data_IF_250547914939
#
_entry.id   IF_250547914939
#
_cell.length_a   1.000
_cell.length_b   1.000
_cell.length_c   1.000
_cell.angle_alpha   90.00
_cell.angle_beta   90.00
_cell.angle_gamma   90.00
#
_symmetry.space_group_name_H-M   'P 1'
#
loop_
_entity.id
_entity.type
_entity.pdbx_description
1 polymer ?
#
# COMPACT_ATOMS: atom_id res chain seq x y z
N UNK A 1 10.63 28.59 -8.16
CA UNK A 1 10.29 26.87 -7.14
C UNK A 1 11.85 26.52 -7.48
N UNK A 2 12.63 26.01 -6.27
CA UNK A 2 13.80 25.06 -6.66
C UNK A 2 13.20 23.79 -6.96
N UNK A 3 13.87 22.79 -7.91
CA UNK A 3 13.98 21.29 -7.17
C UNK A 3 13.63 21.23 -6.14
N UNK A 4 13.04 20.44 -5.91
CA UNK A 4 12.86 20.13 -4.73
C UNK A 4 12.42 19.24 -3.66
N UNK A 5 12.95 18.73 -3.10
CA UNK A 5 12.78 17.22 -1.84
C UNK A 5 11.95 17.93 -0.95
N UNK A 6 10.82 16.94 -0.80
CA UNK A 6 10.21 17.19 0.44
C UNK A 6 10.54 16.17 0.60
N UNK A 7 10.74 15.71 1.96
CA UNK A 7 10.57 14.67 3.34
C UNK A 7 9.99 15.13 4.76
N UNK A 8 9.54 13.86 5.03
CA UNK A 8 8.64 13.63 6.13
C UNK A 8 8.79 12.55 6.88
N UNK A 9 9.11 12.68 8.08
CA UNK A 9 9.15 11.67 9.19
C UNK A 9 7.82 11.43 10.30
N UNK A 10 7.60 10.00 10.48
CA UNK A 10 6.23 9.76 11.21
C UNK A 10 6.93 8.83 12.07
N UNK A 11 7.42 9.66 13.09
CA UNK A 11 7.83 9.36 14.69
C UNK A 11 7.07 8.08 15.21
N UNK A 12 5.74 8.21 15.11
CA UNK A 12 4.60 7.47 15.31
C UNK A 12 3.53 7.44 14.97
N UNK A 13 2.90 6.16 13.84
CA UNK A 13 2.08 5.93 13.58
C UNK A 13 1.59 5.21 14.36
N UNK A 14 -0.02 5.09 15.29
CA UNK A 14 -0.73 3.88 16.26
C UNK A 14 -2.02 3.86 15.58
N UNK A 15 -2.06 2.96 15.00
CA UNK A 15 -3.95 2.62 14.60
C UNK A 15 -3.72 1.30 15.48
N UNK A 16 -5.10 1.29 15.86
CA UNK A 16 -5.90 0.17 16.06
C UNK A 16 -6.93 -0.50 15.41
N UNK A 17 -6.77 -1.41 14.74
CA UNK A 17 -7.83 -2.13 13.82
C UNK A 17 -8.53 -3.22 14.86
N UNK A 18 -9.68 -2.94 15.17
CA UNK A 18 -10.73 -3.84 16.06
C UNK A 18 -12.11 -4.44 14.87
N UNK A 19 -12.38 -5.26 14.75
CA UNK A 19 -13.54 -6.19 14.47
C UNK A 19 -14.59 -6.57 15.33
N UNK A 20 -15.52 -5.58 15.16
CA UNK A 20 -16.25 -5.64 16.62
C UNK A 20 -17.43 -6.79 15.99
N UNK A 21 -17.61 -7.41 15.02
CA UNK A 21 -18.31 -8.13 14.62
C UNK A 21 -18.04 -8.81 13.15
N UNK A 22 -18.35 -10.00 12.80
CA UNK A 22 -17.75 -10.85 11.92
C UNK A 22 -18.86 -12.23 11.61
N UNK A 23 -19.31 -11.99 10.19
CA UNK A 23 -20.50 -12.93 10.21
C UNK A 23 -19.98 -14.31 10.09
N UNK A 24 -20.90 -15.32 10.61
CA UNK A 24 -20.42 -16.29 10.73
C UNK A 24 -20.09 -17.36 9.14
N UNK A 25 -20.59 -17.03 8.24
CA UNK A 25 -20.45 -17.64 6.86
C UNK A 25 -19.16 -17.02 6.27
N UNK A 26 -18.87 -15.93 6.69
CA UNK A 26 -17.29 -15.16 6.65
C UNK A 26 -16.31 -16.02 7.33
N UNK A 27 -16.55 -16.19 8.83
CA UNK A 27 -15.61 -17.05 9.29
C UNK A 27 -15.53 -18.26 9.30
N UNK A 28 -16.18 -19.39 8.86
CA UNK A 28 -16.39 -20.26 8.44
C UNK A 28 -15.89 -20.51 6.96
N UNK A 29 -15.51 -19.38 6.54
CA UNK A 29 -15.02 -19.53 4.87
C UNK A 29 -13.80 -19.34 5.15
N UNK A 30 -13.57 -18.46 6.18
CA UNK A 30 -11.95 -17.22 5.85
C UNK A 30 -10.74 -17.46 6.72
N UNK A 31 -11.76 -17.38 7.97
CA UNK A 31 -11.02 -17.85 9.75
C UNK A 31 -10.88 -18.90 9.95
N UNK A 32 -10.79 -19.98 8.96
CA UNK A 32 -10.23 -20.99 9.55
C UNK A 32 -8.87 -21.59 9.97
N UNK A 33 -8.30 -22.54 11.06
CA UNK A 33 -7.17 -22.43 11.34
C UNK A 33 -6.07 -22.55 10.32
N UNK A 34 -6.12 -23.20 8.94
CA UNK A 34 -5.68 -23.41 8.14
C UNK A 34 -5.22 -22.34 7.27
N UNK A 35 -5.92 -21.19 7.01
CA UNK A 35 -6.09 -20.00 6.21
C UNK A 35 -4.78 -18.91 7.05
N UNK A 36 -4.27 -18.43 6.27
CA UNK A 36 -3.02 -17.24 6.79
C UNK A 36 -3.87 -16.25 6.25
N UNK A 37 -4.85 -16.18 5.85
CA UNK A 37 -5.54 -14.91 5.82
C UNK A 37 -6.64 -14.64 6.92
N UNK A 38 -6.67 -15.57 8.02
CA UNK A 38 -7.02 -15.56 9.53
C UNK A 38 -6.53 -14.49 10.49
N UNK A 39 -5.26 -14.23 10.26
CA UNK A 39 -4.70 -13.30 10.52
C UNK A 39 -4.51 -12.26 10.19
N UNK A 40 -4.84 -11.76 9.03
CA UNK A 40 -5.23 -10.85 8.55
C UNK A 40 -6.59 -9.84 8.82
N UNK A 41 -7.14 -10.91 9.21
CA UNK A 41 -8.23 -10.04 9.58
C UNK A 41 -8.81 -10.45 11.38
N UNK A 42 -7.88 -10.38 12.10
CA UNK A 42 -7.72 -10.10 13.26
C UNK A 42 -7.36 -9.39 14.23
N UNK A 43 -8.12 -8.98 15.32
CA UNK A 43 -7.46 -7.31 16.27
C UNK A 43 -6.26 -7.56 16.06
N UNK A 44 -5.68 -5.80 15.82
CA UNK A 44 -4.36 -6.02 15.55
C UNK A 44 -3.81 -4.54 16.24
N UNK A 45 -2.71 -4.13 16.95
CA UNK A 45 -2.32 -3.20 17.40
C UNK A 45 -1.50 -2.82 15.85
N UNK A 46 -1.06 -1.49 15.51
CA UNK A 46 0.03 -0.76 14.59
C UNK A 46 0.79 -0.55 15.56
N UNK A 47 2.68 -0.31 15.60
CA UNK A 47 3.03 1.08 15.85
C UNK A 47 4.26 1.06 15.20
N UNK A 48 4.05 2.25 14.19
CA UNK A 48 5.25 2.25 13.02
C UNK A 48 6.00 3.61 13.17
N UNK A 49 6.58 3.56 12.14
CA UNK A 49 7.80 4.41 12.00
C UNK A 49 7.66 4.81 10.87
N UNK A 50 7.28 5.75 9.97
CA UNK A 50 7.71 6.30 8.47
C UNK A 50 8.45 7.30 8.37
N UNK A 51 8.99 7.02 7.30
CA UNK A 51 10.14 8.34 6.08
C UNK A 51 9.45 8.13 4.71
N UNK A 52 9.25 9.51 4.12
CA UNK A 52 8.83 9.59 2.70
C UNK A 52 9.19 10.82 2.80
N UNK A 53 9.45 10.87 1.31
CA UNK A 53 9.76 11.91 0.94
C UNK A 53 9.36 12.37 -0.93
N UNK A 54 9.24 12.92 -1.50
CA UNK A 54 8.81 13.35 -2.71
C UNK A 54 9.67 14.57 -3.47
N UNK A 55 10.69 13.75 -4.66
CA UNK A 55 11.38 14.78 -5.67
C UNK A 55 10.61 15.08 -6.76
N UNK A 56 10.65 16.49 -7.23
CA UNK A 56 9.90 17.12 -8.22
C UNK A 56 11.11 17.72 -9.13
N UNK A 57 11.46 17.56 -10.51
CA UNK A 57 12.33 18.59 -10.84
C UNK A 57 11.06 19.72 -11.74
N UNK A 58 9.79 19.30 -11.87
CA UNK A 58 9.50 20.56 -12.47
C UNK A 58 9.44 22.35 -11.60
N UNK A 59 9.07 23.03 -13.06
CA UNK A 59 9.14 24.68 -12.88
C UNK A 59 8.37 25.04 -13.18
N UNK A 60 7.94 25.85 -11.86
CA UNK A 60 7.14 26.32 -12.67
C UNK A 60 6.87 27.95 -13.81
N UNK A 61 8.32 28.01 -13.79
CA UNK A 61 8.61 28.96 -14.76
C UNK A 61 8.66 28.74 -15.99
N UNK A 62 8.85 27.09 -16.30
CA UNK A 62 8.93 26.65 -17.55
C UNK A 62 8.51 25.23 -17.83
N UNK A 63 6.65 25.54 -17.66
CA UNK A 63 5.88 24.56 -17.67
C UNK A 63 5.43 23.74 -18.58
N UNK A 64 6.59 24.11 -20.17
CA UNK A 64 6.68 22.76 -21.22
C UNK A 64 7.66 22.66 -21.06
N UNK A 65 8.79 22.34 -19.86
CA UNK A 65 9.92 21.70 -19.88
C UNK A 65 9.49 19.84 -19.19
N UNK A 66 9.75 18.94 -19.86
CA UNK A 66 9.81 17.74 -19.57
C UNK A 66 10.56 17.56 -18.21
N UNK A 67 9.64 17.09 -17.16
CA UNK A 67 9.77 16.64 -15.83
C UNK A 67 9.95 15.43 -15.07
N UNK A 68 10.00 15.15 -14.15
CA UNK A 68 10.03 13.73 -13.19
C UNK A 68 9.93 14.09 -12.23
N UNK A 69 8.97 13.30 -11.59
CA UNK A 69 8.29 13.22 -10.01
C UNK A 69 8.97 11.61 -9.75
N UNK A 70 9.10 11.89 -8.72
CA UNK A 70 9.62 10.75 -7.68
C UNK A 70 9.16 10.53 -6.58
N UNK A 71 8.30 9.84 -6.12
CA UNK A 71 8.05 9.02 -4.81
C UNK A 71 8.55 7.93 -3.56
N UNK A 72 9.07 8.52 -2.67
CA UNK A 72 8.59 6.98 -1.72
C UNK A 72 8.54 7.18 -0.34
N UNK A 73 8.34 6.25 0.13
CA UNK A 73 7.70 5.81 1.59
C UNK A 73 8.91 4.41 2.10
N UNK A 74 8.91 4.43 3.42
CA UNK A 74 9.33 3.92 3.90
C UNK A 74 8.46 3.50 5.01
N UNK A 75 7.88 2.47 5.53
CA UNK A 75 7.33 2.19 6.74
C UNK A 75 7.71 0.92 7.47
N UNK A 76 8.15 1.16 8.98
CA UNK A 76 8.39 -0.39 9.69
C UNK A 76 7.57 -0.30 10.65
N UNK A 77 6.71 -1.10 11.26
CA UNK A 77 5.95 -1.43 12.58
C UNK A 77 6.04 -2.43 13.32
N UNK A 78 5.82 -2.12 14.36
CA UNK A 78 6.23 -3.25 15.39
C UNK A 78 7.68 -3.28 16.18
N UNK A 79 8.28 -2.67 15.73
CA UNK A 79 9.45 -2.75 16.19
C UNK A 79 9.93 -2.10 17.75
N UNK A 80 9.37 -1.49 17.77
CA UNK A 80 9.52 -0.45 19.13
C UNK A 80 9.06 -1.27 20.22
N UNK A 81 7.92 -2.12 19.88
CA UNK A 81 7.17 -2.71 20.96
C UNK A 81 7.91 -4.10 20.97
N UNK A 82 7.94 -4.46 19.90
CA UNK A 82 8.95 -5.99 19.88
C UNK A 82 10.52 -5.55 20.99
N UNK A 83 10.80 -4.34 20.91
CA UNK A 83 12.49 -3.81 21.53
C UNK A 83 11.84 -3.99 23.11
N UNK A 84 10.48 -3.60 23.59
CA UNK A 84 10.16 -3.35 25.20
C UNK A 84 9.54 -4.64 25.37
N UNK A 85 8.98 -5.62 24.21
CA UNK A 85 8.39 -7.25 25.03
C UNK A 85 8.67 -7.64 26.04
N UNK A 86 10.49 -7.73 25.87
CA UNK A 86 10.98 -8.61 27.00
C UNK A 86 11.06 -7.72 28.12
N UNK A 87 11.72 -6.73 28.55
CA UNK A 87 11.91 -5.69 29.15
C UNK A 87 10.33 -5.60 29.79
N UNK A 88 9.49 -5.25 29.44
CA UNK A 88 8.36 -5.00 29.58
C UNK A 88 7.63 -6.25 30.52
N UNK A 89 8.17 -8.02 30.24
CA UNK A 89 7.27 -8.57 30.14
C UNK A 89 5.77 -8.69 29.25
N UNK A 90 5.80 -8.53 28.32
CA UNK A 90 4.60 -8.68 27.57
C UNK A 90 3.95 -10.27 27.49
N UNK A 91 2.57 -10.36 27.84
CA UNK A 91 1.84 -11.76 27.50
C UNK A 91 2.57 -12.09 26.07
N UNK A 92 2.57 -13.44 26.25
CA UNK A 92 2.71 -14.32 25.07
C UNK A 92 1.84 -15.34 24.96
N UNK A 93 0.62 -15.08 23.54
CA UNK A 93 -0.16 -15.95 23.05
C UNK A 93 0.20 -16.89 23.17
N UNK A 94 -0.55 -17.64 23.99
CA UNK A 94 -0.31 -19.66 23.92
C UNK A 94 -0.34 -20.40 22.61
N UNK A 95 -1.49 -20.23 21.73
CA UNK A 95 -1.18 -20.37 20.61
C UNK A 95 -0.46 -20.38 19.17
N UNK A 96 -0.48 -18.52 19.11
CA UNK A 96 0.09 -18.10 18.41
C UNK A 96 2.11 -17.94 18.57
N UNK A 97 2.60 -18.38 19.38
CA UNK A 97 3.38 -17.74 20.29
C UNK A 97 3.82 -16.50 20.59
N UNK A 98 3.24 -15.64 19.97
CA UNK A 98 3.41 -13.93 19.10
C UNK A 98 3.18 -13.14 20.99
N UNK A 99 3.98 -12.37 21.02
CA UNK A 99 3.69 -11.27 22.04
C UNK A 99 2.13 -10.48 22.01
N UNK A 100 1.94 -10.50 22.75
CA UNK A 100 0.57 -9.26 22.83
C UNK A 100 0.88 -7.91 23.55
N UNK A 101 -0.13 -7.32 23.41
CA UNK A 101 -0.56 -5.93 24.24
C UNK A 101 -1.47 -5.60 24.12
N UNK A 102 -2.34 -5.31 25.56
CA UNK A 102 -3.65 -5.09 25.97
C UNK A 102 -4.60 -6.38 25.50
N UNK A 103 -4.45 -7.83 25.35
CA UNK A 103 -4.46 -8.68 24.81
C UNK A 103 -5.03 -8.54 23.06
N UNK A 104 -3.83 -8.09 22.51
CA UNK A 104 -3.96 -8.10 21.29
C UNK A 104 -2.63 -7.57 20.41
N UNK A 105 -2.40 -8.74 19.67
CA UNK A 105 -1.34 -8.92 18.83
C UNK A 105 -1.29 -8.01 18.29
N UNK A 106 0.76 -7.27 18.43
CA UNK A 106 1.03 -6.01 17.40
C UNK A 106 1.50 -6.82 15.99
N UNK A 107 1.19 -5.79 15.12
CA UNK A 107 1.51 -6.08 13.62
C UNK A 107 3.24 -6.12 14.01
N UNK A 108 4.22 -6.51 12.98
CA UNK A 108 5.28 -6.62 13.13
C UNK A 108 5.27 -6.48 11.41
N UNK A 109 6.11 -5.42 10.88
CA UNK A 109 6.12 -5.57 9.50
C UNK A 109 7.34 -4.68 8.90
N UNK A 110 7.75 -4.39 7.39
CA UNK A 110 8.52 -3.42 7.00
C UNK A 110 8.22 -3.45 5.56
N UNK A 111 7.42 -2.50 4.86
CA UNK A 111 7.02 -1.66 3.74
C UNK A 111 7.99 -0.51 3.08
N UNK A 112 7.97 -1.12 1.71
CA UNK A 112 8.71 0.30 1.04
C UNK A 112 8.13 0.05 -0.32
N UNK A 113 7.54 1.61 -0.81
CA UNK A 113 6.71 2.41 -1.73
C UNK A 113 8.03 2.78 -2.67
N UNK A 114 7.89 2.91 -3.77
CA UNK A 114 8.86 3.52 -4.82
C UNK A 114 7.92 3.74 -6.26
N UNK A 115 7.71 5.12 -6.46
CA UNK A 115 7.28 5.40 -7.69
C UNK A 115 8.00 6.71 -8.13
N UNK A 116 7.92 6.55 -9.94
CA UNK A 116 8.55 7.35 -10.53
C UNK A 116 7.71 8.20 -11.42
N UNK A 117 7.39 8.98 -12.31
CA UNK A 117 6.02 9.62 -13.04
C UNK A 117 7.27 10.71 -14.06
N UNK A 118 7.58 10.41 -15.36
CA UNK A 118 8.00 10.99 -15.77
C UNK A 118 6.92 11.46 -17.09
N UNK A 119 6.80 12.99 -17.25
CA UNK A 119 5.97 13.75 -18.19
C UNK A 119 7.04 14.30 -19.38
N UNK A 120 6.92 13.74 -20.81
CA UNK A 120 7.45 14.08 -21.65
C UNK A 120 6.71 14.88 -22.30
N UNK A 121 7.31 16.06 -22.27
CA UNK A 121 6.39 17.25 -23.01
C UNK A 121 6.63 17.23 -24.28
N UNK A 122 6.11 17.56 -25.83
CA UNK A 122 6.33 17.52 -26.92
C UNK A 122 6.33 19.41 -27.44
N UNK A 123 4.95 19.21 -26.83
CA UNK A 123 4.78 20.99 -26.94
C UNK A 123 3.35 21.16 -26.37
N UNK A 124 3.00 22.61 -26.14
CA UNK A 124 2.38 22.89 -24.94
C UNK A 124 0.58 21.95 -25.21
N UNK A 125 0.67 21.58 -26.19
CA UNK A 125 -0.83 20.36 -26.24
C UNK A 125 -0.02 19.18 -26.16
N UNK A 126 0.96 19.06 -26.76
CA UNK A 126 1.07 17.22 -26.77
C UNK A 126 2.29 16.71 -25.44
N UNK A 127 1.39 15.90 -24.35
CA UNK A 127 2.39 15.14 -23.23
C UNK A 127 2.23 13.92 -23.70
N UNK A 128 3.58 13.26 -23.35
CA UNK A 128 3.52 11.47 -22.80
C UNK A 128 3.46 11.23 -21.17
N UNK A 129 3.13 10.65 -20.28
CA UNK A 129 3.21 10.48 -18.98
C UNK A 129 3.50 8.53 -18.84
N UNK A 130 4.50 9.21 -18.42
CA UNK A 130 4.88 7.37 -17.89
C UNK A 130 4.92 7.19 -17.12
N UNK A 131 4.20 6.09 -16.06
CA UNK A 131 4.31 6.19 -14.71
C UNK A 131 5.02 4.39 -14.08
N UNK A 132 5.38 4.50 -13.17
CA UNK A 132 5.84 3.16 -12.19
C UNK A 132 6.03 3.28 -11.19
N UNK A 133 5.41 2.06 -10.36
CA UNK A 133 5.48 1.89 -8.85
C UNK A 133 5.41 0.66 -8.71
N UNK A 134 6.71 0.56 -7.51
CA UNK A 134 6.66 -0.58 -7.02
C UNK A 134 6.62 -0.67 -5.51
N UNK A 135 5.68 -1.67 -5.23
CA UNK A 135 5.87 -1.59 -3.28
C UNK A 135 6.16 -3.18 -3.24
N UNK A 136 6.38 -2.99 -1.98
CA UNK A 136 7.25 -4.42 -1.44
C UNK A 136 6.53 -4.23 0.24
N UNK A 137 5.61 -5.12 0.84
CA UNK A 137 5.48 -5.27 1.96
C UNK A 137 6.09 -6.78 2.59
N UNK A 138 6.79 -6.66 3.62
CA UNK A 138 6.87 -8.05 4.32
C UNK A 138 7.01 -8.40 5.91
N UNK A 139 6.37 -9.38 6.15
CA UNK A 139 6.08 -9.37 8.03
C UNK A 139 6.75 -10.02 8.53
N UNK A 140 7.28 -9.53 9.79
CA UNK A 140 8.25 -10.60 10.07
C UNK A 140 8.05 -10.84 11.73
N UNK A 141 8.95 -11.28 12.69
CA UNK A 141 8.70 -11.66 14.19
C UNK A 141 7.67 -11.72 14.34
N UNK A 142 6.63 -10.60 14.97
CA UNK A 142 5.66 -11.12 15.38
C UNK A 142 4.28 -11.26 15.20
N UNK A 143 4.43 -11.38 13.60
CA UNK A 143 3.27 -11.51 12.74
C UNK A 143 4.26 -12.40 11.33
N UNK A 144 3.06 -12.83 10.80
CA UNK A 144 2.88 -14.02 9.98
C UNK A 144 2.57 -13.55 8.42
N UNK A 145 1.96 -12.41 8.47
CA UNK A 145 1.22 -11.67 7.51
C UNK A 145 0.91 -10.24 7.59
N UNK A 146 1.15 -10.11 6.64
CA UNK A 146 0.60 -8.16 6.58
C UNK A 146 -0.76 -8.18 7.41
N UNK A 147 -1.31 -6.81 7.67
CA UNK A 147 -2.55 -6.39 8.15
C UNK A 147 -3.06 -6.12 7.37
N UNK A 148 -4.43 -6.59 6.43
CA UNK A 148 -5.38 -6.35 5.82
C UNK A 148 -5.49 -5.13 4.70
N UNK A 149 -4.92 -4.16 5.43
CA UNK A 149 -4.96 -2.73 5.27
C UNK A 149 -3.81 -2.34 4.75
N UNK A 150 -2.72 -2.92 5.10
CA UNK A 150 -1.33 -2.50 4.57
C UNK A 150 -1.25 -3.25 3.51
N UNK A 151 -1.76 -4.38 3.13
CA UNK A 151 -1.55 -4.72 1.42
C UNK A 151 -1.71 -3.91 0.48
N UNK A 152 -0.97 -4.57 -0.70
CA UNK A 152 -1.48 -4.06 -2.18
C UNK A 152 -2.59 -4.47 -2.96
N UNK A 153 -3.25 -4.01 -3.26
CA UNK A 153 -4.45 -4.51 -4.72
C UNK A 153 -4.06 -3.75 -5.93
N UNK A 154 -4.74 -4.64 -7.01
CA UNK A 154 -4.40 -3.68 -8.22
C UNK A 154 -6.02 -3.52 -8.47
N UNK A 155 -6.07 -2.56 -9.53
CA UNK A 155 -7.66 -1.93 -10.49
C UNK A 155 -7.85 -0.75 -9.68
N UNK A 156 -9.16 0.32 -10.03
CA UNK A 156 -9.34 1.53 -9.66
C UNK A 156 -8.65 2.60 -10.48
N UNK A 157 -9.09 3.28 -10.22
CA UNK A 157 -8.95 5.11 -11.05
C UNK A 157 -7.37 4.93 -10.96
N UNK A 158 -6.67 5.17 -10.12
CA UNK A 158 -5.48 5.41 -10.10
C UNK A 158 -4.49 4.51 -10.09
N UNK A 159 -4.48 2.91 -10.51
CA UNK A 159 -4.13 1.89 -10.95
C UNK A 159 -4.21 1.43 -11.94
N UNK A 160 -5.28 0.49 -11.80
CA UNK A 160 -5.37 -0.14 -13.75
C UNK A 160 -6.67 0.50 -13.55
N UNK A 161 -6.77 1.45 -14.84
CA UNK A 161 -8.18 1.86 -15.35
C UNK A 161 -8.84 1.00 -15.85
N UNK A 162 -10.33 0.68 -15.59
CA UNK A 162 -11.30 -0.49 -16.22
C UNK A 162 -11.46 -1.71 -15.43
N UNK A 163 -10.52 -1.82 -14.23
CA UNK A 163 -10.47 -2.88 -13.76
C UNK A 163 -11.84 -2.17 -12.30
N UNK A 164 -12.25 -2.89 -11.51
CA UNK A 164 -13.00 -2.14 -10.04
C UNK A 164 -11.52 -2.36 -9.12
N UNK A 165 -11.45 -2.23 -8.19
CA UNK A 165 -10.71 -1.77 -7.00
C UNK A 165 -10.44 -3.55 -6.72
N UNK A 166 -9.43 -3.95 -6.14
CA UNK A 166 -9.59 -5.44 -5.82
C UNK A 166 -10.26 -6.43 -6.78
N UNK A 167 -10.02 -6.29 -8.01
CA UNK A 167 -10.37 -7.62 -9.34
C UNK A 167 -9.22 -7.96 -9.43
N UNK A 168 -7.96 -7.29 -9.67
CA UNK A 168 -6.77 -8.04 -10.40
C UNK A 168 -6.02 -8.86 -9.02
N UNK A 169 -5.40 -9.86 -9.32
CA UNK A 169 -4.21 -10.19 -9.19
C UNK A 169 -4.70 -11.73 -7.58
N UNK A 170 -4.17 -11.53 -7.11
CA UNK A 170 -2.60 -12.27 -7.46
C UNK A 170 -2.06 -13.06 -8.42
N UNK A 171 -1.24 -12.14 -9.11
CA UNK A 171 -0.59 -13.00 -9.97
C UNK A 171 -1.69 -13.76 -11.13
N UNK A 172 -1.48 -14.89 -11.51
CA UNK A 172 -2.48 -15.60 -12.15
C UNK A 172 -3.83 -15.83 -11.84
N UNK A 173 -3.87 -15.39 -10.69
CA UNK A 173 -5.13 -15.76 -9.39
C UNK A 173 -6.43 -15.08 -10.50
N UNK A 174 -7.59 -15.89 -11.00
CA UNK A 174 -8.69 -15.23 -11.42
C UNK A 174 -10.07 -15.05 -10.71
N UNK A 175 -10.40 -15.56 -9.67
CA UNK A 175 -11.22 -15.40 -8.63
C UNK A 175 -12.50 -16.30 -8.92
N UNK A 176 -12.86 -16.95 -8.18
CA UNK A 176 -14.68 -17.49 -8.54
C UNK A 176 -15.93 -17.02 -9.16
N UNK A 177 -15.43 -15.20 -9.12
CA UNK A 177 -16.49 -14.55 -9.63
C UNK A 177 -17.81 -13.91 -8.41
N UNK A 178 -17.38 -14.70 -7.00
CA UNK A 178 -18.05 -14.51 -5.99
C UNK A 178 -17.88 -13.16 -4.76
N UNK A 179 -18.16 -12.46 -5.16
CA UNK A 179 -18.02 -10.52 -4.31
C UNK A 179 -17.25 -10.87 -3.28
N UNK A 180 -17.08 -11.92 -2.73
CA UNK A 180 -16.18 -12.48 -1.37
C UNK A 180 -14.79 -13.13 -1.83
N UNK A 181 -14.56 -12.89 -2.84
CA UNK A 181 -13.06 -12.99 -3.31
C UNK A 181 -12.25 -11.62 -3.52
N UNK A 182 -13.00 -10.80 -3.45
CA UNK A 182 -12.38 -8.93 -3.47
C UNK A 182 -11.31 -9.31 -2.33
N UNK A 183 -10.77 -9.84 -1.10
CA UNK A 183 -10.58 -9.69 -0.18
C UNK A 183 -9.70 -10.49 -0.42
N UNK A 184 -9.47 -11.67 -1.17
CA UNK A 184 -8.36 -12.41 -1.41
C UNK A 184 -7.55 -11.88 -2.41
N UNK A 185 -8.26 -11.09 -2.60
CA UNK A 185 -7.18 -10.34 -4.25
C UNK A 185 -6.28 -8.96 -3.96
N UNK A 186 -5.62 -9.28 -2.68
CA UNK A 186 -4.59 -8.71 -2.44
C UNK A 186 -2.73 -9.14 -1.95
N UNK A 187 -2.12 -8.62 -2.11
CA UNK A 187 -0.76 -9.17 -2.43
C UNK A 187 0.33 -8.58 -1.33
N UNK A 188 1.41 -8.60 -1.24
CA UNK A 188 2.85 -8.11 -0.58
C UNK A 188 3.37 -7.48 -1.11
N UNK A 189 3.44 -7.60 -2.33
CA UNK A 189 4.29 -7.13 -3.69
C UNK A 189 3.24 -6.31 -4.67
N UNK A 190 3.70 -5.37 -5.29
CA UNK A 190 2.99 -4.54 -5.99
C UNK A 190 4.19 -3.99 -7.06
N UNK A 191 3.50 -4.40 -8.34
CA UNK A 191 4.26 -3.47 -9.61
C UNK A 191 2.86 -3.36 -10.70
N UNK A 192 2.83 -1.74 -10.70
CA UNK A 192 2.26 -0.88 -11.60
C UNK A 192 2.66 -0.30 -12.71
N UNK A 193 2.55 -0.65 -13.88
CA UNK A 193 3.36 0.47 -14.84
C UNK A 193 2.19 0.80 -15.77
N UNK A 194 2.26 2.22 -16.05
CA UNK A 194 1.03 2.51 -16.70
C UNK A 194 1.92 3.82 -18.06
N UNK A 195 1.24 4.10 -19.08
CA UNK A 195 1.29 4.85 -19.55
C UNK A 195 0.43 5.89 -20.49
N UNK A 196 0.55 7.24 -20.57
CA UNK A 196 -0.58 7.78 -21.16
C UNK A 196 -0.38 9.02 -21.90
N UNK A 197 -0.99 9.13 -23.26
CA UNK A 197 -1.21 9.99 -23.82
C UNK A 197 -2.06 11.30 -23.59
N UNK A 198 -1.81 12.51 -23.75
CA UNK A 198 -2.34 13.24 -23.20
C UNK A 198 -2.31 14.67 -24.29
N UNK A 199 -3.50 14.64 -24.98
CA UNK A 199 -3.92 15.74 -26.33
C UNK A 199 -5.09 16.89 -26.19
N UNK A 200 -4.25 18.21 -25.75
CA UNK A 200 -4.99 19.25 -25.34
C UNK A 200 -5.39 19.72 -26.78
N UNK A 201 -6.77 20.05 -27.25
CA UNK A 201 -8.02 20.24 -28.21
C UNK A 201 -8.08 21.45 -28.25
N UNK A 202 -8.38 22.42 -26.60
CA UNK A 202 -8.94 23.77 -26.65
C UNK A 202 -8.44 23.84 -25.20
N UNK A 203 -7.90 24.86 -24.58
CA UNK A 203 -7.65 25.61 -23.17
C UNK A 203 -8.67 24.96 -21.83
N UNK A 204 -9.66 24.01 -22.56
CA UNK A 204 -10.67 23.68 -21.42
C UNK A 204 -10.99 22.10 -21.34
N UNK A 205 -10.19 21.93 -22.71
CA UNK A 205 -10.65 19.96 -22.97
C UNK A 205 -9.11 19.34 -23.12
N UNK A 206 -8.66 18.29 -22.67
CA UNK A 206 -7.87 17.62 -22.88
C UNK A 206 -8.17 15.89 -22.92
N UNK A 207 -7.53 15.31 -23.97
CA UNK A 207 -8.11 13.78 -24.18
C UNK A 207 -7.05 13.22 -23.75
N UNK A 208 -7.66 12.31 -23.10
CA UNK A 208 -6.66 10.81 -22.71
C UNK A 208 -6.40 9.76 -23.50
N UNK A 209 -5.53 8.65 -23.55
CA UNK A 209 -5.27 7.49 -24.23
C UNK A 209 -4.63 6.99 -23.17
N UNK A 210 -4.71 5.70 -22.60
CA UNK A 210 -3.68 4.71 -21.70
C UNK A 210 -4.29 3.35 -22.24
#
# INVERSE_FOLDING_TARGET
PRIGWNQQFKLLDISYVYLPWISDAFRDQFLQPTNILKYSYENHFIVGLGYSGNYTTFRSRRPYQSFVNINYNIETAGNLLRLLAKPCRFPVDEESGNYTLFKTQFAQFAKADFSVTYNHIFNPNHRLVWHADIGVAVPYGNSQTIPFEKRYFAGGANSVRGWAARTLGPGGYKGNGDWIDFNNQSGDVRLNLNMEYRYRVWSFIELAAF
#
